data_IF_130769118264
#
_entry.id   IF_130769118264
#
_cell.length_a   1.000
_cell.length_b   1.000
_cell.length_c   1.000
_cell.angle_alpha   90.00
_cell.angle_beta   90.00
_cell.angle_gamma   90.00
#
_symmetry.space_group_name_H-M   'P 1'
#
loop_
_entity.id
_entity.type
_entity.pdbx_description
1 polymer ?
#
# COMPACT_ATOMS: atom_id res chain seq x y z
N UNK A 1 5.05 -15.24 -0.49
CA UNK A 1 3.70 -15.04 -1.06
C UNK A 1 4.70 -14.62 -2.75
N UNK A 2 5.41 -13.42 -2.70
CA UNK A 2 6.02 -12.79 -4.06
C UNK A 2 6.97 -13.85 -4.65
N UNK A 3 7.81 -14.72 -3.57
CA UNK A 3 8.74 -15.28 -4.52
C UNK A 3 8.04 -16.25 -5.30
N UNK A 4 8.54 -17.17 -6.34
CA UNK A 4 9.90 -16.78 -7.48
C UNK A 4 10.00 -15.28 -8.38
N UNK A 5 8.84 -15.07 -8.12
CA UNK A 5 8.82 -13.97 -9.24
C UNK A 5 10.11 -12.64 -8.57
N UNK A 6 10.03 -12.36 -7.28
CA UNK A 6 10.65 -11.35 -7.14
C UNK A 6 12.37 -11.84 -7.23
N UNK A 7 13.08 -11.61 -8.18
CA UNK A 7 14.30 -11.81 -8.07
C UNK A 7 15.31 -10.60 -7.55
N UNK A 8 16.41 -10.73 -6.64
CA UNK A 8 17.23 -9.43 -5.99
C UNK A 8 17.96 -9.01 -7.44
N UNK A 9 17.67 -9.23 -8.48
CA UNK A 9 18.64 -8.83 -10.05
C UNK A 9 17.13 -7.84 -10.55
N UNK A 10 16.12 -7.77 -9.77
CA UNK A 10 15.22 -6.94 -10.44
C UNK A 10 15.20 -5.68 -10.21
N UNK A 11 14.86 -4.11 -10.73
CA UNK A 11 14.95 -3.07 -10.67
C UNK A 11 13.61 -2.46 -10.07
N UNK A 12 13.70 -2.06 -8.59
CA UNK A 12 12.80 -1.79 -8.08
C UNK A 12 12.54 -0.24 -7.74
N UNK A 13 11.57 -0.33 -7.68
CA UNK A 13 10.34 1.48 -7.48
C UNK A 13 9.95 1.11 -6.18
N UNK A 14 10.15 2.45 -4.78
CA UNK A 14 9.60 2.53 -3.66
C UNK A 14 8.74 3.71 -4.37
N UNK A 15 7.09 3.40 -4.36
CA UNK A 15 6.23 4.40 -3.84
C UNK A 15 5.74 4.97 -2.78
N UNK A 16 6.49 4.87 -2.36
CA UNK A 16 6.76 5.35 -0.33
C UNK A 16 8.10 6.56 -0.29
N UNK A 17 8.19 6.74 1.09
CA UNK A 17 9.27 8.36 1.05
C UNK A 17 10.45 7.01 1.43
N UNK A 18 11.78 8.06 1.02
CA UNK A 18 12.84 7.17 1.37
C UNK A 18 12.68 6.73 2.95
N UNK A 19 13.22 5.59 3.67
CA UNK A 19 13.07 4.92 4.68
C UNK A 19 14.06 5.62 5.42
N UNK A 20 14.94 5.74 4.73
CA UNK A 20 16.44 6.45 5.76
C UNK A 20 16.46 7.63 5.81
N UNK A 21 15.56 8.96 5.27
CA UNK A 21 14.96 9.74 5.04
C UNK A 21 14.53 10.68 5.97
N UNK A 22 13.40 9.52 6.11
CA UNK A 22 11.92 9.79 6.52
C UNK A 22 11.95 9.73 8.25
N UNK A 23 10.81 9.86 9.47
CA UNK A 23 10.37 9.50 10.21
C UNK A 23 9.52 8.79 10.62
N UNK A 24 8.46 8.61 9.43
CA UNK A 24 7.60 8.09 9.22
C UNK A 24 7.45 6.50 9.25
N UNK A 25 6.75 5.93 10.46
CA UNK A 25 6.82 4.51 10.50
C UNK A 25 6.47 3.88 9.18
N UNK A 26 5.24 3.93 8.59
CA UNK A 26 5.23 3.73 7.32
C UNK A 26 6.29 3.57 6.26
N UNK A 27 7.19 4.72 6.63
CA UNK A 27 8.09 4.42 5.65
C UNK A 27 9.48 3.79 5.79
N UNK A 28 9.37 3.75 7.18
CA UNK A 28 10.54 2.77 7.95
C UNK A 28 10.15 1.41 7.59
N UNK A 29 9.18 0.74 7.77
CA UNK A 29 9.09 -0.57 7.48
C UNK A 29 9.32 -0.82 6.23
N UNK A 30 9.51 -0.04 5.10
CA UNK A 30 9.40 -0.50 3.39
C UNK A 30 11.20 -0.86 3.95
N UNK A 31 12.29 -0.20 4.74
CA UNK A 31 13.58 -0.59 4.84
C UNK A 31 13.69 -2.23 3.97
N UNK A 32 13.11 -2.94 4.03
CA UNK A 32 13.35 -4.23 4.24
C UNK A 32 13.22 -4.64 2.29
N UNK A 33 12.23 -3.69 1.58
CA UNK A 33 12.08 -3.62 0.44
C UNK A 33 14.37 -3.64 0.52
N UNK A 34 15.15 -2.71 0.62
CA UNK A 34 16.17 -2.97 0.25
C UNK A 34 17.11 -3.70 0.33
N UNK A 35 16.68 -4.93 0.93
CA UNK A 35 17.06 -6.30 1.95
C UNK A 35 17.13 -6.95 1.34
N UNK A 36 16.27 -6.84 0.07
CA UNK A 36 15.30 -7.76 -0.75
C UNK A 36 15.63 -7.43 -2.52
N UNK A 37 16.09 -6.25 -2.76
CA UNK A 37 16.57 -5.98 -4.37
C UNK A 37 17.39 -4.77 -4.48
N UNK A 38 18.45 -5.12 -5.30
CA UNK A 38 19.65 -4.34 -5.50
C UNK A 38 19.47 -2.75 -5.67
N UNK A 39 18.58 -3.08 -7.08
CA UNK A 39 18.68 -1.39 -7.60
C UNK A 39 16.91 -1.35 -6.95
N UNK A 40 17.11 0.06 -6.52
CA UNK A 40 15.93 0.63 -5.69
C UNK A 40 16.16 2.20 -6.12
N UNK A 41 14.46 2.63 -7.00
CA UNK A 41 14.88 4.36 -7.11
C UNK A 41 13.29 4.41 -6.22
N UNK A 42 13.39 5.61 -5.65
CA UNK A 42 12.17 6.09 -4.80
C UNK A 42 11.60 7.06 -4.77
N UNK A 43 10.32 7.05 -4.39
CA UNK A 43 9.04 8.40 -5.33
C UNK A 43 9.57 9.83 -3.99
N UNK A 44 9.98 9.70 -3.47
CA UNK A 44 10.09 10.65 -2.28
C UNK A 44 11.29 10.51 -1.28
N UNK A 45 12.63 11.00 -2.28
CA UNK A 45 13.55 11.08 -1.58
C UNK A 45 13.95 12.51 -0.73
N UNK A 46 13.10 12.43 0.39
CA UNK A 46 12.76 14.10 1.19
C UNK A 46 12.55 13.70 2.06
N UNK A 47 13.07 14.58 3.31
CA UNK A 47 12.63 14.50 4.92
C UNK A 47 11.36 15.25 4.41
N UNK A 48 10.59 14.79 5.30
CA UNK A 48 9.10 15.16 5.61
C UNK A 48 9.24 15.84 6.86
N UNK A 49 8.89 16.83 6.96
CA UNK A 49 9.05 17.63 8.24
C UNK A 49 7.69 17.84 8.58
N UNK A 50 7.58 17.93 9.73
CA UNK A 50 5.52 17.81 10.62
C UNK A 50 4.99 19.16 10.35
N UNK A 51 6.15 20.49 9.97
CA UNK A 51 5.58 21.85 9.19
C UNK A 51 4.82 21.21 7.18
N UNK A 52 5.54 20.59 6.99
CA UNK A 52 5.12 20.42 5.58
C UNK A 52 3.35 19.82 5.82
N UNK A 53 3.49 18.59 6.67
CA UNK A 53 2.62 18.24 6.92
C UNK A 53 1.27 18.92 7.33
N UNK A 54 1.50 19.74 8.40
CA UNK A 54 0.90 20.48 9.17
C UNK A 54 0.21 21.47 7.92
N UNK A 55 1.08 22.41 7.16
CA UNK A 55 0.57 23.33 5.96
C UNK A 55 -0.04 22.33 4.92
N UNK A 56 0.11 21.53 4.48
CA UNK A 56 -0.43 20.65 3.71
C UNK A 56 -2.07 20.24 3.81
N UNK A 57 -1.86 19.75 5.43
CA UNK A 57 -3.64 19.04 6.29
C UNK A 57 -4.23 19.85 6.54
N UNK A 58 -3.55 21.58 7.26
CA UNK A 58 -4.09 22.36 7.99
C UNK A 58 -5.04 22.76 6.82
N UNK A 59 -6.51 23.66 6.92
CA UNK A 59 -7.09 24.11 5.76
C UNK A 59 -6.59 26.07 6.58
N UNK A 60 -5.38 26.26 6.42
CA UNK A 60 -4.94 27.17 6.77
C UNK A 60 -4.74 28.20 5.33
N UNK A 61 -5.49 29.42 5.62
CA UNK A 61 -5.25 30.22 3.89
C UNK A 61 -3.92 31.09 4.63
N UNK A 62 -3.06 30.85 4.90
CA UNK A 62 -1.95 32.03 5.08
C UNK A 62 -1.26 31.81 3.14
N UNK A 63 -0.62 32.98 3.27
CA UNK A 63 0.18 33.20 2.24
C UNK A 63 1.50 31.70 2.35
N UNK A 64 2.22 31.57 3.14
CA UNK A 64 2.64 30.49 3.68
C UNK A 64 2.39 29.13 3.24
N UNK A 65 1.44 28.73 3.78
CA UNK A 65 0.59 28.27 3.39
C UNK A 65 0.52 27.67 2.00
N UNK A 66 0.37 28.45 1.07
CA UNK A 66 -0.27 28.55 -0.32
C UNK A 66 0.95 28.23 -1.13
N UNK A 67 1.97 29.09 -0.51
CA UNK A 67 3.35 28.79 -1.31
C UNK A 67 4.04 26.65 -0.99
N UNK A 68 3.86 26.87 0.32
CA UNK A 68 3.87 25.26 0.36
C UNK A 68 3.24 24.25 -0.23
N UNK A 69 2.13 24.56 -0.49
CA UNK A 69 1.00 23.71 -1.51
C UNK A 69 1.28 23.80 -2.75
N UNK A 70 2.30 24.96 -3.27
CA UNK A 70 2.32 25.12 -4.88
C UNK A 70 3.79 24.68 -4.83
N UNK A 71 4.70 24.35 -4.55
CA UNK A 71 6.23 23.58 -4.31
C UNK A 71 5.54 22.14 -4.08
N UNK A 72 4.63 21.41 -3.49
CA UNK A 72 4.32 20.47 -3.16
C UNK A 72 3.73 20.00 -4.65
N UNK A 73 3.08 20.56 -5.41
CA UNK A 73 1.80 20.02 -6.30
C UNK A 73 3.11 19.79 -7.48
N UNK A 74 4.13 21.16 -7.65
CA UNK A 74 5.55 20.90 -8.56
C UNK A 74 6.39 19.53 -8.13
N UNK A 75 6.76 19.35 -7.11
CA UNK A 75 6.97 18.45 -6.94
C UNK A 75 6.34 16.59 -7.43
N UNK A 76 5.18 16.73 -6.60
CA UNK A 76 4.06 15.67 -7.03
C UNK A 76 4.42 15.76 -8.69
N UNK A 77 4.39 16.29 -9.37
CA UNK A 77 4.72 16.45 -11.27
C UNK A 77 6.08 15.77 -11.44
N UNK A 78 6.93 16.18 -10.46
CA UNK A 78 8.09 15.79 -10.99
C UNK A 78 8.23 14.52 -10.42
N UNK A 79 7.81 13.85 -10.07
CA UNK A 79 7.78 12.70 -9.01
C UNK A 79 7.17 11.77 -10.09
N UNK A 80 5.84 11.75 -10.71
CA UNK A 80 5.39 10.92 -11.99
C UNK A 80 6.40 11.14 -13.22
N UNK A 81 6.58 12.54 -13.62
CA UNK A 81 7.85 12.23 -14.76
C UNK A 81 8.61 11.88 -14.23
N UNK A 82 9.83 11.48 -13.13
CA UNK A 82 10.93 10.90 -12.78
C UNK A 82 10.29 9.28 -13.05
N UNK A 83 9.21 8.57 -12.60
CA UNK A 83 8.74 7.36 -12.50
C UNK A 83 8.23 6.99 -13.73
N UNK A 84 7.58 8.02 -14.74
CA UNK A 84 7.74 7.81 -16.04
C UNK A 84 8.50 7.32 -16.81
N UNK A 85 9.75 8.00 -17.05
CA UNK A 85 11.33 8.28 -17.40
C UNK A 85 11.79 6.89 -16.75
N UNK A 86 11.97 6.44 -15.69
CA UNK A 86 12.58 5.16 -15.53
C UNK A 86 11.39 4.36 -15.88
N UNK A 87 10.16 3.89 -16.54
CA UNK A 87 9.47 3.28 -17.04
C UNK A 87 9.83 2.65 -18.57
N UNK A 88 10.13 4.07 -18.94
CA UNK A 88 11.19 4.01 -20.38
C UNK A 88 12.21 3.54 -20.46
N UNK A 89 13.13 3.57 -19.24
CA UNK A 89 14.18 3.07 -19.35
C UNK A 89 13.96 1.72 -19.23
N UNK A 90 13.70 1.35 -18.22
CA UNK A 90 13.53 -0.61 -17.63
C UNK A 90 13.05 -1.19 -19.07
N UNK A 91 11.73 -0.47 -19.92
CA UNK A 91 11.01 -1.32 -21.26
C UNK A 91 12.36 -1.31 -22.29
N UNK A 92 13.00 0.13 -22.27
CA UNK A 92 14.36 -0.31 -23.47
C UNK A 92 15.26 -1.41 -23.03
N UNK A 93 15.72 -1.36 -21.83
CA UNK A 93 16.33 -2.37 -21.38
C UNK A 93 15.77 -3.77 -21.30
N UNK A 94 14.88 -4.03 -21.62
CA UNK A 94 14.00 -5.21 -21.51
C UNK A 94 13.88 -6.21 -20.53
N UNK A 95 14.10 -5.16 -18.88
CA UNK A 95 14.62 -5.57 -17.62
C UNK A 95 13.24 -5.75 -17.11
N UNK A 96 13.09 -6.72 -15.92
CA UNK A 96 11.69 -6.58 -14.81
C UNK A 96 11.62 -5.55 -14.11
N UNK A 97 10.65 -5.07 -13.68
CA UNK A 97 10.39 -4.24 -12.51
C UNK A 97 9.12 -4.64 -11.14
N UNK A 98 9.87 -4.08 -10.13
CA UNK A 98 8.96 -4.46 -8.92
C UNK A 98 8.69 -2.98 -8.43
N UNK A 99 7.40 -2.83 -7.85
CA UNK A 99 6.44 -1.88 -7.61
C UNK A 99 6.33 -2.30 -5.94
N UNK A 100 6.88 -1.47 -4.72
CA UNK A 100 6.11 -1.29 -3.59
C UNK A 100 6.07 -0.47 -3.12
N UNK A 101 4.61 -0.26 -2.48
CA UNK A 101 4.40 1.14 -1.83
C UNK A 101 2.97 1.59 -1.55
N UNK A 102 2.65 2.70 -1.58
CA UNK A 102 1.36 2.73 -1.74
C UNK A 102 0.70 3.23 -2.99
N UNK A 103 -0.69 2.50 -3.01
CA UNK A 103 -1.38 2.61 -4.43
C UNK A 103 -1.50 3.37 -5.17
N UNK A 104 -1.96 5.22 -4.53
CA UNK A 104 -2.42 6.19 -5.13
C UNK A 104 -1.35 6.87 -5.75
N UNK A 105 -0.11 6.69 -5.27
CA UNK A 105 1.36 7.00 -6.76
C UNK A 105 1.07 6.48 -7.54
N UNK A 106 0.92 5.31 -8.55
CA UNK A 106 1.19 4.30 -9.26
C UNK A 106 -0.14 4.76 -10.07
N UNK A 107 -1.26 5.03 -9.25
CA UNK A 107 -2.70 5.25 -9.86
C UNK A 107 -2.28 6.60 -10.80
N UNK A 108 -2.01 7.35 -9.83
CA UNK A 108 -1.62 8.76 -10.40
C UNK A 108 -0.67 8.11 -12.09
N UNK A 109 0.65 7.87 -11.71
CA UNK A 109 1.59 7.47 -12.97
C UNK A 109 0.74 6.58 -14.05
N UNK A 110 -0.22 5.94 -13.71
CA UNK A 110 -1.24 5.42 -14.99
C UNK A 110 -2.06 6.24 -15.56
N UNK A 111 -2.52 6.81 -14.49
CA UNK A 111 -3.06 8.08 -15.17
C UNK A 111 -2.59 8.65 -16.07
N UNK A 112 -1.64 9.46 -15.48
CA UNK A 112 -0.59 10.12 -16.76
C UNK A 112 -0.24 9.06 -17.72
N UNK A 113 -0.15 8.40 -17.80
CA UNK A 113 0.46 7.17 -19.15
C UNK A 113 -0.44 6.78 -19.96
N UNK A 114 -2.27 6.91 -19.52
CA UNK A 114 -3.43 6.85 -20.16
C UNK A 114 -3.51 8.09 -21.15
N UNK A 115 -3.05 9.75 -20.40
CA UNK A 115 -3.35 10.70 -20.63
C UNK A 115 -2.41 11.27 -22.20
N UNK A 116 -1.40 10.67 -21.90
CA UNK A 116 -0.16 10.31 -23.05
C UNK A 116 -0.46 9.38 -24.27
N UNK A 117 -1.46 8.26 -23.86
CA UNK A 117 -1.08 7.30 -24.74
C UNK A 117 -0.27 6.13 -24.73
N UNK A 118 0.20 6.19 -23.29
CA UNK A 118 1.65 5.20 -23.57
C UNK A 118 1.04 3.73 -22.55
N UNK A 119 1.68 2.83 -22.90
CA UNK A 119 1.49 1.11 -22.12
C UNK A 119 2.70 0.73 -22.38
N UNK A 120 3.28 -0.32 -21.81
CA UNK A 120 3.81 -1.12 -21.19
C UNK A 120 3.82 -2.57 -21.07
N UNK A 121 4.80 -3.42 -21.40
CA UNK A 121 4.37 -4.85 -21.32
C UNK A 121 5.50 -5.10 -20.14
N UNK A 122 5.67 -5.50 -19.41
CA UNK A 122 7.04 -6.03 -18.41
C UNK A 122 6.58 -7.34 -17.88
N UNK A 123 5.46 -8.10 -18.20
CA UNK A 123 5.25 -9.51 -18.62
C UNK A 123 5.44 -9.81 -16.72
N UNK A 124 5.14 -11.41 -17.11
CA UNK A 124 5.16 -12.18 -15.78
C UNK A 124 6.64 -12.40 -15.26
N UNK A 125 7.86 -11.58 -15.27
CA UNK A 125 9.06 -11.25 -14.68
C UNK A 125 8.84 -10.36 -13.58
N UNK A 126 7.57 -9.51 -14.08
CA UNK A 126 7.61 -8.12 -12.88
C UNK A 126 6.39 -8.16 -11.97
N UNK A 127 6.08 -7.14 -10.69
CA UNK A 127 5.47 -7.47 -10.05
C UNK A 127 5.18 -6.53 -9.28
N UNK A 128 4.19 -5.88 -8.25
CA UNK A 128 3.69 -4.80 -7.71
C UNK A 128 2.81 -5.11 -6.02
N UNK A 129 3.83 -4.80 -5.36
CA UNK A 129 2.83 -5.15 -4.04
C UNK A 129 2.51 -3.94 -3.34
N UNK A 130 1.26 -3.93 -2.61
CA UNK A 130 0.66 -2.59 -2.25
C UNK A 130 0.37 -2.60 -0.84
N UNK A 131 0.66 -1.49 -0.14
CA UNK A 131 0.01 -1.52 1.19
C UNK A 131 -0.63 0.12 2.10
N UNK A 132 -1.83 -0.41 2.47
CA UNK A 132 -2.23 0.84 2.79
C UNK A 132 -2.79 1.58 1.74
N UNK A 133 -3.46 3.19 1.72
CA UNK A 133 -3.39 4.22 1.23
C UNK A 133 -4.68 3.99 0.14
N UNK A 134 -5.26 3.08 -0.13
CA UNK A 134 -6.08 2.75 -0.89
C UNK A 134 -7.39 3.59 -1.21
N UNK A 135 -7.08 4.83 -0.98
CA UNK A 135 -8.24 6.29 -0.97
C UNK A 135 -7.10 7.03 -2.06
N UNK A 136 -8.08 7.30 -3.23
CA UNK A 136 -7.39 8.42 -4.09
C UNK A 136 -7.80 9.59 -3.74
N UNK A 137 -8.99 9.51 -3.72
CA UNK A 137 -9.74 10.97 -3.21
C UNK A 137 -10.34 10.68 -1.87
N UNK A 138 -11.08 11.63 -1.19
CA UNK A 138 -11.49 11.88 -0.04
C UNK A 138 -12.78 10.65 -0.13
N UNK A 139 -13.57 10.85 -1.33
CA UNK A 139 -14.78 10.24 -1.10
C UNK A 139 -14.36 8.94 -2.41
N UNK A 140 -12.97 8.85 -2.56
CA UNK A 140 -12.96 7.94 -4.19
C UNK A 140 -11.95 7.32 -3.63
N UNK A 141 -12.42 5.79 -3.33
CA UNK A 141 -11.54 4.31 -3.17
C UNK A 141 -11.10 3.38 -4.31
N UNK A 142 -10.75 3.23 -4.95
CA UNK A 142 -10.23 2.09 -6.04
C UNK A 142 -10.59 0.73 -4.89
N UNK A 143 -11.08 -0.53 -5.80
CA UNK A 143 -11.15 -1.65 -5.33
C UNK A 143 -9.75 -1.78 -5.91
N UNK A 144 -9.16 -3.18 -5.03
CA UNK A 144 -7.85 -3.87 -5.30
C UNK A 144 -8.09 -4.41 -6.88
N UNK A 145 -9.22 -5.20 -6.99
CA UNK A 145 -9.16 -5.44 -7.75
C UNK A 145 -9.21 -4.78 -9.44
N UNK A 146 -10.05 -3.35 -8.94
CA UNK A 146 -9.90 -2.64 -10.51
C UNK A 146 -8.38 -2.15 -10.49
N UNK A 147 -7.90 -1.67 -9.41
CA UNK A 147 -6.31 -1.21 -9.56
C UNK A 147 -5.23 -2.54 -10.16
N UNK A 148 -5.32 -3.58 -9.80
CA UNK A 148 -4.80 -4.75 -10.72
C UNK A 148 -5.17 -4.77 -12.24
N UNK A 149 -5.91 -4.98 -12.58
CA UNK A 149 -6.52 -4.37 -14.01
C UNK A 149 -5.63 -3.30 -14.58
N UNK A 150 -5.96 -2.29 -14.32
CA UNK A 150 -5.48 -1.00 -14.42
C UNK A 150 -3.63 -1.46 -14.78
N UNK A 151 -3.27 -1.85 -13.82
CA UNK A 151 -1.95 -2.20 -13.72
C UNK A 151 -1.63 -3.34 -14.84
N UNK A 152 -2.40 -4.23 -15.07
CA UNK A 152 -2.04 -5.27 -16.28
C UNK A 152 -2.38 -4.44 -17.88
N UNK A 153 -3.25 -3.32 -17.90
CA UNK A 153 -3.74 -2.62 -19.00
C UNK A 153 -2.68 -1.80 -19.02
N UNK A 154 -1.89 -1.41 -17.72
CA UNK A 154 -1.02 -0.27 -18.62
C UNK A 154 0.56 -0.42 -18.56
N UNK A 155 1.05 -1.88 -17.81
CA UNK A 155 2.16 -1.99 -17.87
C UNK A 155 2.07 -3.38 -17.95
N UNK A 156 0.89 -4.14 -18.16
CA UNK A 156 1.40 -5.75 -18.42
C UNK A 156 1.70 -6.51 -17.99
N UNK A 157 1.46 -6.42 -16.55
CA UNK A 157 1.96 -6.92 -15.44
C UNK A 157 0.69 -7.78 -15.02
N UNK A 158 0.82 -9.09 -14.62
CA UNK A 158 -0.62 -10.12 -14.58
C UNK A 158 -1.16 -9.86 -13.12
N UNK A 159 -1.96 -10.00 -13.35
CA UNK A 159 -3.09 -9.49 -12.22
C UNK A 159 -2.67 -10.58 -10.69
N UNK A 160 -2.37 -11.89 -10.82
CA UNK A 160 -1.35 -12.43 -10.28
C UNK A 160 -0.05 -12.05 -9.78
N UNK A 161 0.73 -11.12 -10.13
CA UNK A 161 1.86 -10.33 -9.38
C UNK A 161 1.41 -8.81 -9.04
N UNK A 162 0.24 -8.44 -8.81
CA UNK A 162 -0.16 -8.01 -8.67
C UNK A 162 -0.64 -7.77 -6.88
N UNK A 163 -0.11 -8.20 -5.33
CA UNK A 163 -0.62 -8.65 -4.20
C UNK A 163 -0.25 -7.11 -3.26
N UNK A 164 -1.65 -7.16 -2.55
CA UNK A 164 -1.82 -6.63 -1.70
C UNK A 164 -1.00 -6.79 -0.02
N UNK A 165 -0.69 -5.73 0.96
CA UNK A 165 -0.46 -6.48 1.99
C UNK A 165 -1.35 -5.83 3.07
N UNK A 166 -2.19 -6.36 3.98
CA UNK A 166 -3.10 -5.79 5.24
C UNK A 166 -1.86 -5.85 6.86
N UNK A 167 -1.83 -4.80 7.15
CA UNK A 167 -1.08 -4.12 8.18
C UNK A 167 -1.65 -2.83 8.90
N UNK A 168 -0.95 -2.78 10.48
CA UNK A 168 -1.42 -1.60 10.40
C UNK A 168 0.23 -1.10 11.83
N UNK A 169 0.62 -0.52 12.03
CA UNK A 169 1.44 0.44 12.81
C UNK A 169 1.55 -0.37 14.71
N UNK A 170 0.23 -0.39 14.86
CA UNK A 170 0.09 -0.91 15.85
C UNK A 170 0.14 -2.46 15.86
N UNK A 171 0.15 -2.85 15.01
CA UNK A 171 0.29 -4.58 15.27
C UNK A 171 1.78 -4.96 14.38
N UNK A 172 2.31 -6.34 14.44
CA UNK A 172 3.55 -7.00 14.20
C UNK A 172 2.88 -7.92 12.94
N UNK A 173 1.54 -8.04 12.09
CA UNK A 173 1.07 -9.20 11.76
C UNK A 173 0.92 -8.24 10.33
N UNK A 174 1.52 -9.18 9.42
CA UNK A 174 1.62 -8.69 7.84
C UNK A 174 0.49 -9.83 7.12
N UNK A 175 -0.66 -9.50 7.01
CA UNK A 175 -1.25 -9.98 5.91
C UNK A 175 -0.67 -9.81 4.72
N UNK A 176 -0.71 -10.99 3.80
CA UNK A 176 -0.38 -10.80 2.40
C UNK A 176 -1.08 -11.32 1.26
N UNK A 177 -1.92 -10.82 0.41
CA UNK A 177 -2.51 -11.92 -0.15
C UNK A 177 -1.56 -12.95 -1.44
N UNK A 178 -2.32 -13.95 -1.30
CA UNK A 178 -1.74 -15.07 -2.02
C UNK A 178 -1.98 -14.49 -4.19
N UNK A 179 -1.41 -15.24 -4.14
CA UNK A 179 -1.39 -15.12 -5.75
C UNK A 179 -2.98 -15.80 -6.70
N UNK A 180 -3.21 -16.87 -6.28
CA UNK A 180 -4.33 -17.70 -6.35
C UNK A 180 -5.65 -16.68 -6.61
N UNK A 181 -5.98 -15.98 -5.68
CA UNK A 181 -7.20 -15.20 -5.38
C UNK A 181 -7.13 -14.12 -4.54
N UNK A 182 -6.15 -13.61 -4.30
CA UNK A 182 -5.58 -12.55 -3.55
C UNK A 182 -6.13 -12.49 -1.85
N UNK A 183 -6.28 -13.97 -1.22
CA UNK A 183 -6.76 -13.63 0.12
C UNK A 183 -5.51 -13.37 1.01
N UNK A 184 -6.02 -12.38 1.85
CA UNK A 184 -5.15 -12.24 2.82
C UNK A 184 -4.60 -13.22 3.81
N UNK A 185 -3.56 -14.17 3.81
CA UNK A 185 -2.84 -14.92 4.58
C UNK A 185 -2.27 -14.56 6.26
N UNK A 186 -2.92 -14.48 7.46
CA UNK A 186 -2.89 -14.41 8.55
C UNK A 186 -1.49 -15.19 8.86
N UNK A 187 -0.33 -14.42 9.54
CA UNK A 187 0.94 -15.15 10.11
C UNK A 187 0.19 -15.59 11.77
N UNK A 188 -0.21 -17.26 11.46
CA UNK A 188 -0.76 -17.58 12.27
C UNK A 188 -0.38 -18.03 13.85
N UNK A 189 1.38 -18.10 13.65
CA UNK A 189 1.90 -18.70 14.42
C UNK A 189 2.20 -17.93 15.53
N UNK A 190 2.19 -16.62 15.39
CA UNK A 190 2.55 -15.27 16.53
C UNK A 190 1.59 -14.18 16.02
N UNK A 191 0.11 -14.63 15.60
CA UNK A 191 -0.46 -13.66 14.93
C UNK A 191 -2.00 -13.90 15.10
N UNK A 192 -3.05 -14.04 16.51
CA UNK A 192 -4.31 -14.67 16.40
C UNK A 192 -5.62 -13.32 16.47
N UNK A 193 -6.13 -14.17 15.00
CA UNK A 193 -7.18 -12.78 14.51
C UNK A 193 -8.58 -13.17 15.18
N UNK A 194 -9.24 -12.01 15.14
CA UNK A 194 -10.71 -12.20 15.83
C UNK A 194 -11.26 -11.02 14.72
N UNK A 195 -12.44 -11.93 14.66
CA UNK A 195 -13.63 -11.00 14.21
C UNK A 195 -14.91 -10.35 15.45
N UNK A 196 -15.39 -9.21 15.25
CA UNK A 196 -16.11 -8.94 16.61
C UNK A 196 -17.46 -8.26 16.13
N UNK A 197 -18.64 -8.72 16.69
CA UNK A 197 -19.43 -8.20 16.77
C UNK A 197 -19.96 -6.46 16.81
N UNK A 198 -21.04 -6.23 17.18
CA UNK A 198 -21.46 -4.87 17.66
C UNK A 198 -21.21 -4.57 19.05
N UNK A 199 -21.64 -5.35 19.53
CA UNK A 199 -21.39 -5.75 21.38
C UNK A 199 -19.67 -6.20 21.50
N UNK A 200 -18.71 -6.08 20.80
CA UNK A 200 -17.36 -6.79 20.99
C UNK A 200 -17.26 -7.67 21.51
N UNK A 201 -18.22 -8.56 21.12
CA UNK A 201 -18.02 -10.35 20.87
C UNK A 201 -17.30 -11.05 20.07
N UNK A 202 -16.10 -12.36 20.28
CA UNK A 202 -15.91 -12.94 19.17
C UNK A 202 -17.17 -14.00 18.73
N UNK A 203 -17.21 -13.33 17.06
CA UNK A 203 -17.94 -14.46 16.31
C UNK A 203 -16.97 -15.08 15.56
N UNK A 204 -17.97 -16.52 15.00
CA UNK A 204 -17.38 -17.27 14.49
C UNK A 204 -16.11 -17.02 12.70
N UNK A 205 -16.07 -18.22 11.88
CA UNK A 205 -15.41 -17.65 10.67
C UNK A 205 -16.67 -17.56 9.84
N UNK A 206 -16.31 -16.88 8.95
CA UNK A 206 -17.25 -16.81 7.46
C UNK A 206 -18.07 -15.48 7.84
N UNK A 207 -17.94 -14.88 9.20
CA UNK A 207 -18.78 -13.77 9.57
C UNK A 207 -18.19 -12.27 9.34
N UNK A 208 -18.97 -11.41 9.16
CA UNK A 208 -18.46 -10.06 8.94
C UNK A 208 -18.56 -8.92 10.18
N UNK A 209 -17.53 -8.51 10.33
CA UNK A 209 -17.63 -8.24 11.73
C UNK A 209 -16.14 -6.69 12.06
N UNK A 210 -16.40 -6.44 13.26
CA UNK A 210 -14.67 -5.10 13.54
C UNK A 210 -13.46 -6.43 13.62
N UNK A 211 -12.33 -5.78 12.87
CA UNK A 211 -10.99 -7.04 13.22
C UNK A 211 -10.26 -6.47 14.19
N UNK A 212 -10.33 -7.69 15.05
CA UNK A 212 -9.52 -7.23 16.26
C UNK A 212 -8.19 -8.49 15.95
N UNK A 213 -6.92 -8.60 17.02
CA UNK A 213 -6.10 -9.33 16.93
C UNK A 213 -5.25 -9.45 18.90
N UNK A 214 -4.54 -10.67 18.99
CA UNK A 214 -3.65 -10.84 19.30
C UNK A 214 -2.52 -10.97 19.18
N UNK A 215 -1.29 -10.58 19.40
CA UNK A 215 -0.10 -10.02 19.15
C UNK A 215 0.90 -10.62 19.51
N UNK A 216 1.43 -11.94 19.58
CA UNK A 216 2.61 -12.15 20.71
C UNK A 216 3.57 -11.87 20.59
N UNK A 217 3.99 -10.78 19.33
CA UNK A 217 5.53 -10.57 18.57
C UNK A 217 5.47 -9.00 19.60
N UNK A 218 4.50 -8.28 20.36
CA UNK A 218 4.49 -6.90 20.89
C UNK A 218 5.07 -7.44 22.27
N UNK A 219 6.40 -7.20 22.82
CA UNK A 219 6.81 -6.76 23.58
C UNK A 219 6.71 -5.63 24.56
N UNK A 220 6.69 -4.61 23.39
CA UNK A 220 6.44 -3.54 24.44
C UNK A 220 5.55 -2.59 24.45
N UNK A 221 4.15 -3.00 24.69
CA UNK A 221 2.75 -2.65 24.25
C UNK A 221 2.10 -4.51 24.85
N UNK A 222 0.43 -4.09 25.80
CA UNK A 222 -0.36 -5.36 25.29
C UNK A 222 -0.59 -5.23 23.96
N UNK A 223 -0.34 -6.83 23.49
CA UNK A 223 -0.73 -6.63 21.89
C UNK A 223 -2.44 -6.89 21.68
N UNK A 224 -3.42 -6.61 22.00
CA UNK A 224 -5.01 -6.67 22.33
C UNK A 224 -5.41 -5.59 21.41
N UNK A 225 -5.79 -5.55 20.00
CA UNK A 225 -5.77 -4.52 19.39
C UNK A 225 -7.36 -4.27 18.83
N UNK A 226 -8.10 -3.62 18.69
CA UNK A 226 -9.21 -3.65 18.29
C UNK A 226 -9.29 -2.37 16.75
N UNK A 227 -8.93 -2.95 15.86
CA UNK A 227 -8.68 -1.52 14.56
C UNK A 227 -9.90 -1.21 14.54
N UNK A 228 -9.93 -0.18 13.54
CA UNK A 228 -11.51 0.48 12.52
C UNK A 228 -11.98 -0.42 11.60
N UNK A 229 -11.32 -1.71 11.23
CA UNK A 229 -11.39 -1.75 10.02
C UNK A 229 -12.86 -2.87 10.23
N UNK A 230 -13.49 -3.77 9.14
CA UNK A 230 -14.46 -4.42 8.81
C UNK A 230 -13.67 -5.20 7.94
N UNK A 231 -13.89 -6.82 8.61
CA UNK A 231 -13.32 -8.18 7.63
C UNK A 231 -14.63 -8.99 7.94
N UNK A 232 -14.21 -9.92 6.87
CA UNK A 232 -14.82 -11.46 7.18
C UNK A 232 -13.78 -12.54 7.24
N UNK A 233 -13.47 -13.30 8.22
CA UNK A 233 -12.33 -13.76 8.47
C UNK A 233 -12.75 -15.30 7.83
N UNK A 234 -11.91 -16.39 7.43
CA UNK A 234 -11.93 -18.01 7.11
C UNK A 234 -11.11 -18.58 7.69
N UNK A 235 -11.76 -19.57 7.72
CA UNK A 235 -10.85 -20.72 8.85
C UNK A 235 -9.50 -21.19 7.86
N UNK A 236 -9.47 -21.32 6.58
CA UNK A 236 -8.87 -22.13 5.55
C UNK A 236 -8.93 -21.00 3.85
N UNK A 237 -7.79 -20.86 3.32
CA UNK A 237 -8.03 -20.20 1.70
C UNK A 237 -8.87 -21.16 1.09
N UNK A 238 -9.94 -20.75 0.26
CA UNK A 238 -10.56 -21.65 -0.76
C UNK A 238 -9.78 -21.97 -2.05
N UNK A 239 -8.61 -21.51 -2.00
CA UNK A 239 -7.87 -21.64 -3.59
C UNK A 239 -6.46 -21.93 -3.10
N UNK A 240 -5.70 -22.02 -2.09
CA UNK A 240 -4.77 -22.22 -2.20
C UNK A 240 -4.26 -23.10 -0.59
N UNK A 241 -3.60 -24.16 -0.15
CA UNK A 241 -3.90 -25.01 0.81
C UNK A 241 -2.35 -24.63 1.75
N UNK A 242 -2.59 -23.23 1.71
CA UNK A 242 -1.62 -22.56 2.68
C UNK A 242 -2.33 -22.71 3.85
N UNK A 243 -1.86 -23.08 5.28
CA UNK A 243 -2.48 -23.49 6.48
C UNK A 243 -3.13 -22.15 7.01
N UNK A 244 -3.47 -22.17 7.87
CA UNK A 244 -4.35 -20.87 8.87
C UNK A 244 -5.04 -20.42 7.69
N UNK A 245 -5.50 -19.47 8.73
CA UNK A 245 -7.01 -18.60 8.62
C UNK A 245 -6.43 -16.97 7.27
N UNK A 246 -7.60 -16.89 6.61
CA UNK A 246 -7.34 -15.68 6.10
C UNK A 246 -8.36 -14.78 5.99
N UNK A 247 -8.41 -13.54 5.79
CA UNK A 247 -9.19 -12.53 5.03
C UNK A 247 -9.49 -12.18 3.71
N UNK A 248 -10.81 -11.85 3.51
CA UNK A 248 -11.32 -11.67 1.98
C UNK A 248 -10.48 -10.32 1.91
N UNK A 249 -10.22 -10.67 0.24
CA UNK A 249 -9.22 -9.87 -0.26
C UNK A 249 -9.57 -8.05 -0.15
N UNK A 250 -10.94 -7.92 0.06
CA UNK A 250 -11.40 -6.65 0.30
C UNK A 250 -11.95 -6.11 1.73
N UNK A 251 -10.30 -5.14 2.52
CA UNK A 251 -10.92 -4.62 3.19
C UNK A 251 -11.86 -3.35 3.66
N UNK A 252 -12.72 -3.48 4.50
CA UNK A 252 -13.76 -2.23 4.44
C UNK A 252 -13.04 -1.43 5.63
N UNK A 253 -13.84 -0.31 5.70
CA UNK A 253 -14.01 0.92 7.33
C UNK A 253 -15.01 0.33 7.76
N UNK A 254 -15.18 0.33 9.45
CA UNK A 254 -15.81 0.50 10.10
C UNK A 254 -16.98 1.48 10.23
N UNK A 255 -18.09 1.93 10.51
CA UNK A 255 -18.93 2.81 10.32
C UNK A 255 -18.80 3.80 11.62
N UNK A 256 -18.73 5.02 11.08
CA UNK A 256 -17.80 5.97 12.47
C UNK A 256 -16.81 6.26 12.60
N UNK A 257 -15.74 5.35 11.93
CA UNK A 257 -14.16 5.18 12.09
C UNK A 257 -13.41 6.31 11.50
N UNK A 258 -13.15 7.37 11.74
CA UNK A 258 -12.34 7.77 11.27
C UNK A 258 -10.92 6.80 10.40
N UNK A 259 -10.50 7.40 8.94
CA UNK A 259 -9.63 7.10 8.94
C UNK A 259 -8.14 7.75 9.13
N UNK A 260 -8.01 7.26 9.51
CA UNK A 260 -6.68 7.57 10.49
C UNK A 260 -5.22 6.90 10.70
N UNK A 261 -4.10 6.54 9.73
CA UNK A 261 -3.44 6.26 9.24
C UNK A 261 -1.85 6.57 8.66
N UNK A 262 -0.75 6.33 9.20
CA UNK A 262 0.11 6.54 8.57
C UNK A 262 0.43 6.82 7.31
N UNK A 263 -0.10 6.08 6.51
CA UNK A 263 -0.26 5.61 4.60
C UNK A 263 -1.40 6.74 4.07
N UNK A 264 -2.08 6.89 5.26
CA UNK A 264 -3.25 7.97 4.58
C UNK A 264 -3.07 9.28 4.95
N UNK A 265 -1.99 9.21 5.76
CA UNK A 265 -1.77 11.05 6.14
C UNK A 265 -0.39 10.95 5.08
N UNK A 266 0.13 10.35 4.79
CA UNK A 266 1.56 10.40 3.73
C UNK A 266 0.22 10.70 2.30
N UNK A 267 -0.98 10.00 2.22
CA UNK A 267 -1.84 10.42 1.19
C UNK A 267 -2.18 11.31 0.82
N UNK A 268 -2.77 12.05 2.19
CA UNK A 268 -3.18 13.23 2.38
C UNK A 268 -2.66 14.51 2.17
N UNK A 269 -0.89 14.30 2.36
CA UNK A 269 -0.41 15.37 2.21
C UNK A 269 -0.09 15.39 0.81
N UNK A 270 0.43 14.60 0.31
CA UNK A 270 0.18 14.49 -1.45
C UNK A 270 -0.97 14.93 -2.10
N UNK A 271 -1.96 14.41 -2.13
CA UNK A 271 -3.52 14.62 -2.76
C UNK A 271 -4.05 15.59 -2.44
N UNK A 272 -3.56 16.22 -1.33
CA UNK A 272 -4.23 17.65 -0.87
C UNK A 272 -4.20 18.53 -2.15
N UNK A 273 -3.31 18.38 -3.24
CA UNK A 273 -2.67 19.30 -4.28
C UNK A 273 -3.26 18.85 -5.33
N UNK A 274 -3.92 17.72 -5.67
CA UNK A 274 -4.50 17.26 -6.85
C UNK A 274 -5.75 18.41 -6.99
N UNK A 275 -6.16 19.11 -6.39
CA UNK A 275 -7.44 19.63 -7.23
C UNK A 275 -6.93 20.96 -7.92
#
# INVERSE_FOLDING_TARGET
MAYPIWKPELNGYLLMPNPFKTNLYAGKVTMVYFDLIKNIEVAIDREISTEIIRATMSGERSLRAALVRWGAKREHEKMIQRIIRWLIEMEKKKEGITFVGAPYILYFVMERLKEKGLTFNFGENSGVITGGGWKIHEDKRISVEEFRKQVKETLGIPEENCLDAYGMVEGNGWMVHCREGHYLHVPYSYFHPLVLDRELKPVGYGEWGRFAFLDSAAHSYPGFIISGDQVRLLEHCPVCDRPGPVLEPEIKRAKGEEVRGCAEELRRMIASDVR
#
